data_IF_881121169081
#
_entry.id   IF_881121169081
#
_cell.length_a   1.000
_cell.length_b   1.000
_cell.length_c   1.000
_cell.angle_alpha   90.00
_cell.angle_beta   90.00
_cell.angle_gamma   90.00
#
_symmetry.space_group_name_H-M   'P 1'
#
loop_
_entity.id
_entity.type
_entity.pdbx_description
1 polymer ?
#
# COMPACT_ATOMS: atom_id res chain seq x y z
N UNK A 1 1.49 -25.58 15.91
CA UNK A 1 0.83 -25.17 16.25
C UNK A 1 -0.62 -25.08 15.98
N UNK A 2 -1.73 -25.01 16.77
CA UNK A 2 -2.82 -24.46 16.15
C UNK A 2 -3.37 -23.32 16.65
N UNK A 3 -3.70 -22.18 15.78
CA UNK A 3 -4.22 -20.92 16.41
C UNK A 3 -5.88 -20.70 16.11
N UNK A 4 -6.96 -20.49 17.18
CA UNK A 4 -8.01 -20.16 16.95
C UNK A 4 -7.93 -18.81 16.97
N UNK A 5 -8.34 -17.92 15.91
CA UNK A 5 -8.87 -16.70 15.66
C UNK A 5 -10.67 -15.79 15.56
N UNK A 6 -10.53 -15.56 16.34
CA UNK A 6 -12.02 -14.69 16.67
C UNK A 6 -12.23 -13.32 16.88
N UNK A 7 -13.54 -12.66 16.00
CA UNK A 7 -13.31 -11.41 16.13
C UNK A 7 -14.50 -10.96 16.35
N UNK A 8 -15.37 -10.16 16.64
CA UNK A 8 -16.47 -9.79 16.90
C UNK A 8 -16.54 -7.68 16.56
N UNK A 9 -17.50 -7.25 16.58
CA UNK A 9 -17.87 -5.92 16.31
C UNK A 9 -18.47 -5.25 17.56
N UNK A 10 -18.21 -4.18 18.58
CA UNK A 10 -18.84 -3.44 19.17
C UNK A 10 -20.26 -3.97 19.07
N UNK A 11 -21.13 -3.42 17.90
CA UNK A 11 -22.11 -3.05 17.19
C UNK A 11 -23.16 -4.68 17.13
N UNK A 12 -22.65 -5.64 17.23
CA UNK A 12 -22.60 -7.18 16.68
C UNK A 12 -23.40 -7.55 17.68
N UNK A 13 -24.91 -7.98 17.67
CA UNK A 13 -25.31 -8.81 18.47
C UNK A 13 -25.55 -10.27 18.77
N UNK A 14 -26.04 -10.74 19.54
CA UNK A 14 -26.10 -12.11 19.83
C UNK A 14 -25.84 -13.25 18.99
N UNK A 15 -26.12 -13.40 17.43
CA UNK A 15 -25.79 -14.66 16.61
C UNK A 15 -24.68 -14.09 16.27
N UNK A 16 -23.56 -13.56 16.78
CA UNK A 16 -21.78 -13.60 15.92
C UNK A 16 -21.21 -13.62 17.59
N UNK A 17 -21.71 -14.04 18.96
CA UNK A 17 -20.65 -14.40 19.75
C UNK A 17 -19.42 -15.20 19.36
N UNK A 18 -18.49 -14.99 20.48
CA UNK A 18 -17.19 -15.97 20.56
C UNK A 18 -17.54 -17.13 20.30
N UNK A 19 -18.55 -17.83 21.44
CA UNK A 19 -19.60 -18.82 21.70
C UNK A 19 -19.43 -19.54 20.61
N UNK A 20 -20.16 -19.18 19.26
CA UNK A 20 -20.74 -18.99 18.33
C UNK A 20 -19.28 -19.63 17.66
N UNK A 21 -18.82 -18.67 17.26
CA UNK A 21 -17.43 -18.61 16.59
C UNK A 21 -16.48 -19.81 17.22
N UNK A 22 -16.43 -20.59 18.34
CA UNK A 22 -15.80 -21.37 19.27
C UNK A 22 -16.13 -22.44 18.97
N UNK A 23 -17.52 -22.43 18.66
CA UNK A 23 -18.47 -23.95 18.10
C UNK A 23 -18.14 -24.73 17.10
N UNK A 24 -17.87 -23.39 16.06
CA UNK A 24 -18.15 -23.86 14.84
C UNK A 24 -16.02 -23.90 14.75
N UNK A 25 -15.18 -23.72 15.70
CA UNK A 25 -13.99 -24.23 14.91
C UNK A 25 -13.57 -25.56 15.94
N UNK A 26 -14.14 -25.47 16.58
CA UNK A 26 -14.23 -26.95 17.52
C UNK A 26 -15.19 -27.71 16.96
N UNK A 27 -15.97 -27.78 16.20
CA UNK A 27 -16.73 -28.96 15.33
C UNK A 27 -15.78 -28.85 13.95
N UNK A 28 -15.16 -28.43 13.35
CA UNK A 28 -14.11 -28.50 12.46
C UNK A 28 -12.71 -29.23 12.90
N UNK A 29 -12.44 -28.74 14.21
CA UNK A 29 -11.01 -29.55 14.38
C UNK A 29 -11.36 -30.56 14.88
N UNK A 30 -12.60 -31.22 15.63
CA UNK A 30 -13.48 -32.43 15.72
C UNK A 30 -12.96 -33.34 14.57
N UNK A 31 -13.73 -32.91 13.49
CA UNK A 31 -13.48 -33.43 12.22
C UNK A 31 -12.24 -33.99 11.52
N UNK A 32 -11.66 -33.39 11.67
CA UNK A 32 -10.15 -32.95 11.11
C UNK A 32 -9.46 -33.92 12.24
N UNK A 33 -10.02 -34.21 13.25
CA UNK A 33 -8.68 -34.97 13.95
C UNK A 33 -7.63 -33.65 14.80
N UNK A 34 -8.29 -32.55 15.06
CA UNK A 34 -7.57 -31.47 15.31
C UNK A 34 -7.34 -30.82 16.64
N UNK A 35 -6.74 -30.33 17.51
CA UNK A 35 -6.81 -29.78 18.64
C UNK A 35 -6.30 -27.93 18.26
N UNK A 36 -6.91 -27.20 19.04
CA UNK A 36 -6.83 -26.10 18.97
C UNK A 36 -5.52 -25.62 20.49
N UNK A 37 -4.80 -25.24 20.01
CA UNK A 37 -3.34 -24.76 21.52
C UNK A 37 -4.03 -23.43 22.27
N UNK A 38 -3.87 -22.54 21.35
CA UNK A 38 -4.40 -21.56 21.73
C UNK A 38 -5.19 -20.45 21.12
N UNK A 39 -6.16 -19.12 21.61
CA UNK A 39 -7.54 -18.45 21.12
C UNK A 39 -7.35 -17.56 21.35
N UNK A 40 -7.15 -16.74 20.06
CA UNK A 40 -6.68 -15.15 20.30
C UNK A 40 -8.60 -14.65 20.14
N UNK A 41 -8.75 -13.34 20.98
CA UNK A 41 -10.39 -12.92 20.83
C UNK A 41 -9.90 -11.62 20.72
N UNK A 42 -10.43 -10.69 19.86
CA UNK A 42 -10.44 -9.32 19.20
C UNK A 42 -11.46 -8.90 19.17
N UNK A 43 -12.23 -7.64 20.02
CA UNK A 43 -13.09 -6.62 20.39
C UNK A 43 -12.75 -5.89 19.15
N UNK A 44 -13.16 -5.38 17.80
CA UNK A 44 -12.74 -4.70 17.24
C UNK A 44 -13.37 -4.55 15.53
N UNK A 45 -13.42 -3.22 14.74
CA UNK A 45 -13.51 -3.47 13.37
C UNK A 45 -13.08 -4.25 12.72
N UNK A 46 -13.68 -5.01 11.46
CA UNK A 46 -13.00 -6.15 10.69
C UNK A 46 -12.30 -5.20 9.37
N UNK A 47 -12.32 -3.75 9.34
CA UNK A 47 -11.41 -3.26 8.12
C UNK A 47 -10.17 -3.08 8.89
N UNK A 48 -9.67 -3.27 9.97
CA UNK A 48 -8.79 -3.02 10.49
C UNK A 48 -7.54 -4.20 9.87
N UNK A 49 -6.67 -4.26 9.73
CA UNK A 49 -5.55 -5.37 9.42
C UNK A 49 -5.21 -5.81 10.53
N UNK A 50 -4.98 -7.14 10.36
CA UNK A 50 -4.53 -8.30 11.67
C UNK A 50 -3.55 -7.46 12.90
N UNK A 51 -2.52 -7.46 12.10
CA UNK A 51 -1.31 -6.44 12.69
C UNK A 51 -1.84 -5.30 13.36
N UNK A 52 -2.97 -4.67 13.39
CA UNK A 52 -3.39 -3.43 14.12
C UNK A 52 -4.48 -4.30 15.43
N UNK A 53 -4.51 -5.01 15.21
CA UNK A 53 -5.75 -5.63 16.53
C UNK A 53 -4.79 -5.36 17.54
N UNK A 54 -5.14 -6.23 18.92
CA UNK A 54 -4.51 -6.28 20.07
C UNK A 54 -4.20 -8.15 20.04
N UNK A 55 -5.09 -8.41 19.89
CA UNK A 55 -4.53 -10.33 20.08
C UNK A 55 -4.46 -10.85 18.25
N UNK A 56 -4.72 -10.31 17.43
CA UNK A 56 -3.97 -10.05 16.55
C UNK A 56 -2.77 -9.96 15.64
N UNK A 57 -1.92 -8.84 16.40
CA UNK A 57 -0.70 -8.47 16.86
C UNK A 57 -0.08 -9.58 17.41
N UNK A 58 -0.42 -9.89 18.14
CA UNK A 58 0.28 -11.16 19.73
C UNK A 58 0.26 -12.44 18.49
N UNK A 59 -1.39 -12.89 18.09
CA UNK A 59 -0.68 -13.88 16.75
C UNK A 59 0.19 -14.06 16.03
N UNK A 60 0.22 -12.66 15.09
CA UNK A 60 0.94 -12.68 13.82
C UNK A 60 2.41 -12.64 14.50
N UNK A 61 3.00 -12.45 15.93
CA UNK A 61 4.14 -12.31 16.37
C UNK A 61 4.45 -14.01 17.09
N UNK A 62 3.58 -14.45 17.30
CA UNK A 62 3.91 -15.89 17.76
C UNK A 62 4.30 -16.70 16.51
N UNK A 63 3.10 -16.64 15.51
CA UNK A 63 2.85 -17.42 14.13
C UNK A 63 4.37 -17.82 13.83
N UNK A 64 4.82 -19.33 13.54
CA UNK A 64 5.94 -20.06 13.17
C UNK A 64 5.95 -20.61 12.10
N UNK A 65 6.49 -21.31 11.10
CA UNK A 65 6.38 -22.46 9.73
C UNK A 65 5.88 -23.75 10.35
N UNK A 66 4.75 -24.18 9.56
CA UNK A 66 4.00 -25.17 10.14
C UNK A 66 2.77 -25.00 11.01
N UNK A 67 2.91 -23.64 10.97
CA UNK A 67 1.45 -23.47 11.79
C UNK A 67 0.38 -23.31 11.23
N UNK A 68 -1.14 -23.26 12.10
CA UNK A 68 -2.29 -23.46 11.37
C UNK A 68 -3.04 -22.36 11.98
N UNK A 69 -3.93 -21.41 11.45
CA UNK A 69 -4.86 -20.48 11.80
C UNK A 69 -5.86 -21.01 11.55
N UNK A 70 -6.93 -21.13 12.45
CA UNK A 70 -8.16 -21.71 12.00
C UNK A 70 -9.21 -20.05 12.82
N UNK A 71 -10.07 -19.75 11.85
CA UNK A 71 -11.61 -19.04 12.01
C UNK A 71 -12.38 -19.58 11.06
N UNK A 72 -13.66 -18.96 12.36
CA UNK A 72 -15.32 -19.15 11.78
C UNK A 72 -15.40 -19.21 10.57
N UNK A 73 -15.00 -17.64 10.06
CA UNK A 73 -15.89 -17.51 8.34
C UNK A 73 -14.30 -16.18 8.15
N UNK A 74 -14.47 -16.49 6.90
CA UNK A 74 -13.60 -15.02 5.92
C UNK A 74 -13.91 -13.63 6.95
N UNK A 75 -15.11 -13.35 6.91
CA UNK A 75 -15.62 -12.45 7.54
C UNK A 75 -15.11 -11.62 8.60
N UNK A 76 -15.02 -12.69 9.81
CA UNK A 76 -14.48 -12.68 11.20
C UNK A 76 -13.02 -12.46 11.10
N UNK A 77 -12.05 -12.93 10.09
CA UNK A 77 -10.51 -12.79 10.21
C UNK A 77 -10.57 -10.99 9.09
N UNK A 78 -11.20 -10.84 8.37
CA UNK A 78 -10.66 -9.60 7.48
C UNK A 78 -12.16 -9.33 6.87
N UNK A 79 -12.00 -7.73 6.61
CA UNK A 79 -13.08 -7.23 5.91
C UNK A 79 -12.52 -6.55 4.93
N UNK A 80 -11.08 -6.10 4.67
CA UNK A 80 -10.09 -5.86 4.10
C UNK A 80 -9.61 -6.84 2.92
N UNK A 81 -10.24 -6.69 1.87
CA UNK A 81 -9.73 -7.50 0.73
C UNK A 81 -8.06 -7.55 1.08
N UNK A 82 -7.85 -6.40 0.72
CA UNK A 82 -6.21 -6.17 0.72
C UNK A 82 -5.38 -6.75 2.06
N UNK A 83 -5.89 -6.48 2.75
CA UNK A 83 -5.26 -7.17 4.32
C UNK A 83 -5.17 -8.43 4.16
N UNK A 84 -6.12 -8.96 3.83
CA UNK A 84 -6.77 -10.45 3.61
C UNK A 84 -5.47 -10.89 2.97
N UNK A 85 -5.35 -10.70 1.48
CA UNK A 85 -4.31 -10.89 0.32
C UNK A 85 -3.11 -11.16 0.87
N UNK A 86 -2.56 -9.76 1.41
CA UNK A 86 -1.21 -9.70 2.04
C UNK A 86 -0.66 -11.05 2.73
N UNK A 87 -1.78 -11.14 3.70
CA UNK A 87 -1.68 -12.03 5.07
C UNK A 87 -1.48 -13.64 4.48
N UNK A 88 -2.28 -13.55 3.59
CA UNK A 88 -2.67 -15.40 2.85
C UNK A 88 -1.33 -15.45 1.76
N UNK A 89 -0.68 -14.34 0.69
CA UNK A 89 0.95 -13.87 0.56
C UNK A 89 1.82 -14.55 1.50
N UNK A 90 1.55 -13.65 2.60
CA UNK A 90 2.86 -13.97 3.33
C UNK A 90 2.48 -15.29 4.21
N UNK A 91 1.46 -15.74 4.76
CA UNK A 91 1.61 -17.21 5.01
C UNK A 91 1.71 -18.36 4.17
N UNK A 92 1.47 -18.43 3.38
CA UNK A 92 1.75 -19.28 1.95
C UNK A 92 3.33 -19.45 1.84
N UNK A 93 4.21 -17.80 1.92
CA UNK A 93 5.40 -17.98 1.82
C UNK A 93 6.43 -18.50 3.04
N UNK A 94 5.63 -18.48 4.06
CA UNK A 94 6.02 -18.90 5.19
C UNK A 94 5.98 -20.07 5.49
N UNK A 95 4.73 -20.78 5.23
CA UNK A 95 4.30 -22.26 5.56
C UNK A 95 3.15 -22.24 6.23
N UNK A 96 2.72 -21.17 7.08
CA UNK A 96 1.61 -21.53 7.51
C UNK A 96 0.40 -21.53 6.40
N UNK A 97 -0.51 -22.27 7.25
CA UNK A 97 -2.15 -22.23 7.17
C UNK A 97 -2.90 -21.75 7.58
N UNK A 98 -3.83 -21.65 6.50
CA UNK A 98 -4.93 -20.58 7.10
C UNK A 98 -6.33 -20.99 6.63
N UNK A 99 -6.96 -21.62 7.26
CA UNK A 99 -8.86 -22.17 7.48
C UNK A 99 -9.45 -21.22 7.94
N UNK A 100 -10.52 -21.47 7.05
CA UNK A 100 -12.01 -20.98 6.52
C UNK A 100 -13.09 -22.06 7.72
N UNK A 101 -13.35 -22.20 8.57
CA UNK A 101 -14.23 -23.68 9.16
C UNK A 101 -15.73 -23.59 7.62
N UNK A 102 -15.68 -22.91 6.35
CA UNK A 102 -16.74 -22.95 5.79
C UNK A 102 -16.04 -23.14 4.24
N UNK A 103 -14.85 -22.49 4.43
CA UNK A 103 -14.16 -23.00 3.02
C UNK A 103 -12.91 -23.79 3.04
N UNK A 104 -12.37 -24.25 4.34
CA UNK A 104 -11.66 -25.08 4.42
C UNK A 104 -9.87 -24.48 4.40
N UNK A 105 -9.17 -24.73 4.31
CA UNK A 105 -7.76 -24.33 4.09
C UNK A 105 -7.39 -24.15 2.55
N UNK A 106 -7.41 -22.01 2.67
CA UNK A 106 -7.49 -21.26 1.74
C UNK A 106 -6.20 -21.40 1.17
N UNK A 107 -5.02 -21.98 1.80
CA UNK A 107 -3.29 -21.77 1.15
C UNK A 107 -3.33 -22.90 0.70
N UNK A 108 -3.66 -24.01 1.13
CA UNK A 108 -3.52 -25.72 0.29
C UNK A 108 -3.73 -25.13 -1.27
N UNK A 109 -2.89 -26.17 -2.12
CA UNK A 109 -2.88 -26.48 -3.40
C UNK A 109 -4.69 -27.55 -3.86
N UNK A 110 -5.23 -27.70 -2.98
CA UNK A 110 -6.33 -29.02 -3.04
C UNK A 110 -7.68 -28.34 -3.41
N UNK A 111 -7.88 -28.35 -4.14
CA UNK A 111 -8.94 -27.61 -5.40
C UNK A 111 -9.85 -26.39 -4.51
N UNK A 112 -10.70 -26.52 -3.75
CA UNK A 112 -11.61 -25.10 -3.41
C UNK A 112 -10.56 -23.90 -3.07
N UNK A 113 -9.30 -24.41 -2.06
CA UNK A 113 -8.50 -23.42 -1.60
C UNK A 113 -7.67 -22.64 -2.97
N UNK A 114 -7.35 -23.44 -3.93
CA UNK A 114 -6.38 -22.68 -5.06
C UNK A 114 -7.46 -21.88 -5.75
N UNK A 115 -8.48 -22.43 -5.78
CA UNK A 115 -9.43 -21.67 -7.08
C UNK A 115 -9.48 -20.09 -6.27
N UNK A 116 -10.31 -19.93 -4.43
CA UNK A 116 -9.92 -19.03 -3.76
C UNK A 116 -8.81 -18.27 -3.83
N UNK A 117 -7.42 -18.63 -3.77
CA UNK A 117 -6.54 -18.04 -3.75
C UNK A 117 -6.30 -17.37 -5.11
N UNK A 118 -6.51 -17.90 -6.40
CA UNK A 118 -6.71 -17.40 -7.71
C UNK A 118 -7.39 -15.89 -8.03
N UNK A 119 -8.56 -16.15 -7.19
CA UNK A 119 -9.90 -15.17 -7.26
C UNK A 119 -9.02 -14.22 -6.63
N UNK A 120 -8.42 -14.72 -5.18
CA UNK A 120 -8.01 -13.45 -4.27
C UNK A 120 -6.68 -12.48 -4.98
N UNK A 121 -5.63 -13.61 -5.68
CA UNK A 121 -5.00 -12.77 -6.46
C UNK A 121 -4.89 -11.88 -7.97
N UNK A 122 -6.38 -12.14 -8.34
CA UNK A 122 -6.99 -11.58 -9.40
C UNK A 122 -7.14 -10.19 -8.90
N UNK A 123 -7.99 -9.99 -7.86
CA UNK A 123 -8.33 -8.78 -7.28
C UNK A 123 -7.70 -8.23 -6.64
N UNK A 124 -6.17 -8.56 -6.50
CA UNK A 124 -5.65 -7.79 -5.94
C UNK A 124 -4.55 -6.79 -6.52
N UNK A 125 -4.65 -7.69 -7.78
CA UNK A 125 -4.33 -7.33 -9.19
C UNK A 125 -4.85 -6.13 -9.95
N UNK A 126 -6.23 -6.38 -9.99
CA UNK A 126 -7.28 -5.11 -9.83
C UNK A 126 -7.32 -3.73 -9.24
N UNK A 127 -7.27 -4.32 -8.16
CA UNK A 127 -7.36 -3.26 -6.88
C UNK A 127 -5.81 -2.37 -7.11
N UNK A 128 -4.73 -3.36 -6.84
CA UNK A 128 -3.31 -2.58 -7.01
C UNK A 128 -3.84 -0.88 -8.28
N UNK A 129 -3.98 -1.47 -9.55
CA UNK A 129 -4.39 -1.12 -10.91
C UNK A 129 -5.07 0.07 -10.74
N UNK A 130 -6.54 -0.33 -9.90
CA UNK A 130 -7.25 1.06 -9.96
C UNK A 130 -6.84 1.78 -9.05
N UNK A 131 -5.79 1.45 -7.66
CA UNK A 131 -5.55 2.38 -6.92
C UNK A 131 -4.85 3.75 -7.79
N UNK A 132 -3.69 2.68 -8.86
CA UNK A 132 -2.97 3.56 -9.81
C UNK A 132 -3.03 4.33 -10.51
N UNK A 133 -4.38 4.06 -11.10
CA UNK A 133 -5.54 4.84 -11.70
C UNK A 133 -6.33 6.57 -11.23
N UNK A 134 -6.62 5.37 -9.94
CA UNK A 134 -6.86 6.79 -9.06
C UNK A 134 -6.24 8.02 -8.58
N UNK A 135 -4.68 7.41 -8.50
CA UNK A 135 -3.38 8.50 -7.84
C UNK A 135 -3.25 9.25 -9.42
N UNK A 136 -2.97 8.74 -10.34
CA UNK A 136 -2.81 9.68 -11.92
C UNK A 136 -4.01 10.17 -12.02
N UNK A 137 -5.29 10.39 -11.65
CA UNK A 137 -6.45 11.12 -12.17
C UNK A 137 -6.23 12.29 -10.99
N UNK A 138 -5.74 12.26 -10.07
CA UNK A 138 -5.41 12.92 -8.90
C UNK A 138 -4.36 13.77 -8.72
N UNK A 139 -3.54 13.48 -9.48
CA UNK A 139 -2.27 14.28 -9.52
C UNK A 139 -2.49 14.96 -10.94
N UNK A 140 -3.07 14.47 -11.87
CA UNK A 140 -3.63 15.26 -13.28
C UNK A 140 -4.39 16.32 -12.74
N UNK A 141 -5.51 16.08 -11.76
CA UNK A 141 -6.14 17.25 -11.36
C UNK A 141 -5.61 18.30 -10.36
N UNK A 142 -4.54 17.91 -9.79
CA UNK A 142 -3.62 18.97 -9.31
C UNK A 142 -2.61 19.71 -10.50
N UNK A 143 -2.28 18.89 -10.80
CA UNK A 143 -1.41 19.65 -12.27
C UNK A 143 -2.33 20.86 -13.14
N UNK A 144 -3.43 20.49 -13.60
CA UNK A 144 -4.49 21.44 -13.70
C UNK A 144 -4.96 22.43 -13.08
N UNK A 145 -4.81 22.25 -12.26
CA UNK A 145 -5.40 23.38 -10.77
C UNK A 145 -4.01 24.21 -10.60
N UNK A 146 -2.93 24.04 -10.73
CA UNK A 146 -1.38 24.49 -10.93
C UNK A 146 -0.64 24.25 -9.42
N UNK A 147 -1.25 23.73 -8.53
CA UNK A 147 -0.99 22.68 -7.29
C UNK A 147 0.16 21.91 -7.40
N UNK A 148 0.64 21.61 -5.90
CA UNK A 148 1.76 20.96 -5.83
C UNK A 148 1.20 19.79 -5.57
N UNK A 149 2.14 18.46 -6.06
CA UNK A 149 1.93 17.31 -6.66
C UNK A 149 2.60 16.57 -5.51
N UNK A 150 3.47 16.68 -4.57
CA UNK A 150 4.03 16.25 -3.69
C UNK A 150 5.56 15.84 -4.75
N UNK A 151 6.31 15.63 -3.55
CA UNK A 151 7.85 15.44 -3.77
C UNK A 151 8.79 16.54 -3.84
N UNK A 152 10.23 16.93 -4.81
CA UNK A 152 10.29 18.15 -5.18
C UNK A 152 9.87 19.26 -6.24
N UNK A 153 9.80 20.31 -5.34
CA UNK A 153 8.65 21.33 -6.24
C UNK A 153 10.02 21.39 -7.29
N UNK A 154 9.55 21.91 -8.49
CA UNK A 154 10.04 22.05 -9.51
C UNK A 154 11.06 23.38 -9.79
N UNK A 155 12.14 23.22 -10.15
CA UNK A 155 12.68 24.59 -10.10
C UNK A 155 12.17 25.80 -11.14
N UNK A 156 12.15 26.89 -10.35
CA UNK A 156 11.47 28.27 -10.62
C UNK A 156 9.99 28.20 -10.03
N UNK A 157 9.76 27.03 -9.12
CA UNK A 157 8.62 27.33 -8.44
C UNK A 157 9.20 27.09 -6.99
N UNK A 158 7.83 28.08 -6.18
CA UNK A 158 7.92 27.47 -4.55
C UNK A 158 6.57 27.19 -4.26
N UNK A 159 6.70 26.60 -2.89
CA UNK A 159 5.18 26.29 -2.31
C UNK A 159 4.49 27.30 -1.46
N UNK A 160 3.28 28.13 -2.21
CA UNK A 160 2.75 28.92 -1.31
C UNK A 160 1.47 28.63 -0.54
N UNK A 161 0.76 29.61 -0.55
CA UNK A 161 -0.57 28.97 0.54
C UNK A 161 -1.35 27.57 -0.27
N UNK A 162 -1.99 27.35 0.26
CA UNK A 162 -2.80 26.21 0.34
C UNK A 162 -2.18 25.09 -0.96
N UNK A 163 -1.08 25.01 -1.07
CA UNK A 163 -0.35 23.98 -1.99
C UNK A 163 -0.45 24.65 -3.31
N UNK A 164 -0.22 25.68 -3.73
CA UNK A 164 -0.26 26.31 -5.22
C UNK A 164 1.10 26.56 -5.23
N UNK A 165 1.28 26.33 -6.76
CA UNK A 165 3.00 26.68 -6.93
C UNK A 165 2.44 28.34 -7.59
N UNK A 166 4.11 28.94 -6.98
CA UNK A 166 3.94 29.85 -6.50
C UNK A 166 5.67 30.15 -7.83
N UNK A 167 5.54 31.33 -8.29
CA UNK A 167 6.65 31.42 -9.02
C UNK A 167 7.73 32.30 -8.28
N UNK A 168 9.48 31.55 -8.03
CA UNK A 168 9.94 32.09 -7.00
C UNK A 168 10.66 32.76 -8.57
N UNK A 169 11.26 34.41 -7.80
CA UNK A 169 11.36 35.31 -8.86
C UNK A 169 12.96 35.18 -8.67
N UNK A 170 13.62 34.65 -8.17
CA UNK A 170 15.26 34.46 -8.35
C UNK A 170 15.76 33.01 -8.79
N UNK A 171 14.75 31.99 -8.91
CA UNK A 171 14.86 30.88 -9.89
C UNK A 171 14.06 30.88 -11.20
N UNK A 172 13.21 31.87 -11.85
CA UNK A 172 12.49 32.14 -12.85
C UNK A 172 13.68 32.95 -13.43
N UNK A 173 14.78 33.98 -12.56
CA UNK A 173 15.58 35.02 -13.59
C UNK A 173 16.66 34.19 -13.91
N UNK A 174 17.25 32.94 -13.32
CA UNK A 174 17.99 31.85 -13.52
C UNK A 174 17.58 31.49 -14.51
N UNK A 175 16.04 30.68 -14.84
CA UNK A 175 15.40 29.88 -15.40
C UNK A 175 16.03 30.69 -17.04
N UNK A 176 15.55 32.01 -16.96
CA UNK A 176 15.39 33.07 -18.27
C UNK A 176 16.48 32.82 -18.70
N UNK A 177 18.16 33.22 -17.86
CA UNK A 177 18.92 33.22 -18.06
C UNK A 177 19.73 31.83 -18.80
N UNK A 178 19.30 31.12 -18.78
CA UNK A 178 19.57 29.89 -18.75
C UNK A 178 19.03 29.46 -20.38
N UNK A 179 17.88 29.55 -20.93
CA UNK A 179 16.87 29.80 -21.91
C UNK A 179 18.11 30.57 -22.70
N UNK A 180 17.74 31.72 -22.69
CA UNK A 180 18.52 32.93 -23.41
C UNK A 180 19.57 32.45 -23.99
N UNK A 181 20.76 32.31 -23.19
CA UNK A 181 21.96 31.79 -23.80
C UNK A 181 21.34 30.48 -24.72
N UNK A 182 21.19 29.61 -24.25
CA UNK A 182 20.50 28.32 -25.00
C UNK A 182 20.16 28.68 -26.18
N UNK A 183 19.18 29.56 -26.64
CA UNK A 183 18.78 30.43 -28.01
C UNK A 183 19.87 31.17 -28.41
N UNK A 184 21.13 31.29 -27.94
CA UNK A 184 22.06 32.10 -28.36
C UNK A 184 22.88 31.20 -28.89
N UNK A 185 22.69 30.12 -29.11
CA UNK A 185 23.78 28.92 -29.20
C UNK A 185 24.70 28.66 -28.81
N UNK A 186 24.85 28.78 -27.87
CA UNK A 186 26.08 28.48 -25.85
C UNK A 186 25.68 26.96 -25.49
N UNK A 187 27.13 26.54 -26.02
CA UNK A 187 27.20 25.25 -25.70
C UNK A 187 26.57 25.09 -24.11
N UNK A 188 25.92 23.51 -24.03
CA UNK A 188 25.56 23.31 -22.55
C UNK A 188 26.68 23.28 -21.15
N UNK A 189 27.87 23.00 -21.68
CA UNK A 189 29.08 23.31 -20.61
C UNK A 189 29.54 24.41 -20.55
N UNK A 190 29.66 25.35 -21.08
CA UNK A 190 29.62 26.79 -21.11
C UNK A 190 28.56 27.35 -20.52
N UNK A 191 27.18 27.20 -20.88
CA UNK A 191 26.01 27.29 -20.08
C UNK A 191 26.66 27.35 -18.48
N UNK A 192 26.99 26.16 -18.25
CA UNK A 192 27.20 25.56 -16.70
C UNK A 192 28.22 25.93 -16.13
N UNK A 193 29.07 26.79 -16.59
CA UNK A 193 30.07 27.46 -16.62
C UNK A 193 29.70 28.59 -15.96
N UNK A 194 29.03 29.21 -16.51
CA UNK A 194 28.90 30.89 -16.53
C UNK A 194 27.11 30.81 -15.28
N UNK A 195 26.70 29.46 -15.39
CA UNK A 195 25.68 29.87 -14.05
C UNK A 195 26.33 29.40 -12.77
N UNK A 196 27.54 29.01 -12.60
CA UNK A 196 27.89 28.10 -11.59
C UNK A 196 28.93 30.08 -11.17
N UNK A 197 29.28 30.23 -11.78
CA UNK A 197 30.03 31.87 -11.75
C UNK A 197 29.04 32.60 -11.21
N UNK A 198 27.87 32.61 -12.10
CA UNK A 198 26.53 33.55 -11.69
C UNK A 198 25.81 33.48 -10.38
N UNK A 199 25.52 32.24 -9.98
CA UNK A 199 24.71 31.60 -8.97
C UNK A 199 25.73 31.09 -7.95
N UNK A 200 27.11 30.99 -7.36
CA UNK A 200 27.95 30.48 -6.45
C UNK A 200 27.47 28.71 -6.18
N UNK A 201 26.72 29.02 -7.18
CA UNK A 201 26.09 27.13 -6.83
C UNK A 201 26.52 26.07 -7.94
N UNK A 202 26.57 24.62 -7.75
CA UNK A 202 26.95 23.56 -8.77
C UNK A 202 26.03 23.40 -9.35
N UNK A 203 26.32 23.41 -11.15
CA UNK A 203 25.03 22.88 -11.86
C UNK A 203 25.60 21.64 -12.71
N UNK A 204 24.68 21.13 -12.98
CA UNK A 204 25.01 19.69 -14.16
C UNK A 204 24.08 20.23 -15.07
N UNK A 205 25.46 19.63 -16.28
CA UNK A 205 24.55 19.71 -17.70
C UNK A 205 23.29 18.47 -18.04
N UNK A 206 23.00 17.91 -17.43
CA UNK A 206 21.85 16.60 -17.04
C UNK A 206 20.77 17.37 -16.81
N UNK A 207 20.69 18.32 -15.84
CA UNK A 207 20.00 19.29 -14.98
C UNK A 207 19.13 20.24 -15.99
N UNK A 208 20.64 21.56 -16.51
CA UNK A 208 20.31 22.34 -17.76
C UNK A 208 19.67 22.38 -19.01
N UNK A 209 19.80 20.43 -19.47
CA UNK A 209 19.18 19.93 -20.56
C UNK A 209 17.77 19.84 -20.06
N UNK A 210 17.23 18.89 -18.96
CA UNK A 210 15.88 18.53 -18.38
C UNK A 210 15.17 20.03 -17.75
N UNK A 211 15.38 20.82 -17.63
CA UNK A 211 14.89 22.81 -17.64
C UNK A 211 14.81 23.03 -19.19
N UNK A 212 15.48 23.19 -19.92
CA UNK A 212 15.39 23.31 -21.80
C UNK A 212 14.46 22.51 -22.21
N UNK A 213 14.20 20.93 -21.40
CA UNK A 213 13.00 19.96 -22.50
C UNK A 213 11.80 20.50 -21.47
N UNK A 214 11.39 20.93 -20.09
CA UNK A 214 10.63 21.13 -19.54
C UNK A 214 10.03 22.43 -20.27
N UNK A 215 10.34 23.64 -20.71
CA UNK A 215 9.94 24.62 -21.41
C UNK A 215 9.28 24.52 -22.48
N UNK A 216 10.43 23.81 -23.41
CA UNK A 216 9.45 22.67 -24.71
C UNK A 216 8.25 22.50 -24.65
N UNK A 217 7.87 21.91 -23.53
CA UNK A 217 6.37 21.23 -23.26
C UNK A 217 5.24 22.23 -22.80
N UNK A 218 5.87 23.35 -22.23
CA UNK A 218 4.85 23.64 -21.60
C UNK A 218 4.38 24.91 -22.63
#
# INVERSE_FOLDING_TARGET
>A
MIYGYLRKSNEEGVNSSFDTQKYKIECYCNLHNLKVDELFEDICSGGLLLTERKQGMLLSSKIKKGDTIICSELSRYSRSHYGLVNDVEKYRKIGVKLVFTDLGDVISSDSLGSVFYQILSIMSEWYRKSLSEKQKISQEKLKKQGRYRGGRCDFGFDIGQNNYLVKCNKQQRELNLVLSLREKGTKFKDIKSYMERYTGRKWFVSFIHKLIQRDKEN
#
